data_IF_028513038466
#
_entry.id   IF_028513038466
#
_cell.length_a   1.000
_cell.length_b   1.000
_cell.length_c   1.000
_cell.angle_alpha   90.00
_cell.angle_beta   90.00
_cell.angle_gamma   90.00
#
_symmetry.space_group_name_H-M   'P 1'
#
loop_
_entity.id
_entity.type
_entity.pdbx_description
1 polymer ?
#
# COMPACT_ATOMS: atom_id res chain seq x y z
N UNK A 1 2.69 9.59 -8.21
CA UNK A 1 3.75 10.65 -8.77
C UNK A 1 5.12 10.22 -7.79
N UNK A 2 6.28 10.94 -8.25
CA UNK A 2 7.66 10.55 -7.45
C UNK A 2 8.24 12.16 -8.14
N UNK A 3 9.13 12.74 -7.17
CA UNK A 3 10.06 14.13 -7.56
C UNK A 3 11.17 13.76 -6.63
N UNK A 4 12.60 14.11 -7.30
CA UNK A 4 13.72 14.23 -6.12
C UNK A 4 14.29 15.65 -6.95
N UNK A 5 14.86 16.49 -6.13
CA UNK A 5 15.90 17.36 -5.68
C UNK A 5 17.37 17.27 -5.43
N UNK A 6 18.21 17.43 -5.91
CA UNK A 6 19.73 17.22 -5.61
C UNK A 6 19.74 18.76 -5.02
N UNK A 7 20.48 19.23 -4.12
CA UNK A 7 21.79 20.46 -4.15
C UNK A 7 23.04 20.24 -3.95
N UNK A 8 23.36 21.24 -4.31
CA UNK A 8 24.97 20.97 -4.18
C UNK A 8 25.43 22.35 -3.97
N UNK A 9 25.52 23.15 -3.26
CA UNK A 9 26.07 24.35 -2.79
C UNK A 9 27.30 24.49 -2.47
N UNK A 10 28.31 23.34 -2.50
CA UNK A 10 29.31 23.00 -2.80
C UNK A 10 30.13 22.05 -2.98
N UNK A 11 31.54 21.85 -3.55
CA UNK A 11 32.05 21.13 -3.89
C UNK A 11 32.00 19.52 -2.64
N UNK A 12 32.10 20.08 -1.35
CA UNK A 12 32.39 19.36 -0.48
C UNK A 12 30.90 18.90 -0.08
N UNK A 13 29.71 19.44 0.02
CA UNK A 13 28.38 19.13 0.34
C UNK A 13 27.07 18.40 -0.89
N UNK A 14 26.63 17.35 -0.58
CA UNK A 14 25.33 16.84 -1.31
C UNK A 14 24.21 16.72 -0.66
N UNK A 15 23.03 17.48 -0.80
CA UNK A 15 21.54 16.94 -0.30
C UNK A 15 20.85 16.55 -1.28
N UNK A 16 20.23 15.49 -0.91
CA UNK A 16 19.32 14.90 -2.32
C UNK A 16 17.79 14.64 -1.17
N UNK A 17 17.16 14.88 -1.71
CA UNK A 17 15.54 15.21 -1.46
C UNK A 17 14.30 13.89 -2.23
N UNK A 18 14.06 12.89 -2.16
CA UNK A 18 13.16 11.82 -2.89
C UNK A 18 11.73 11.79 -2.73
N UNK A 19 11.05 12.18 -3.06
CA UNK A 19 9.26 12.70 -2.47
C UNK A 19 8.30 11.73 -3.39
N UNK A 20 8.12 10.36 -3.03
CA UNK A 20 7.26 9.76 -4.26
C UNK A 20 6.01 9.58 -3.06
N UNK A 21 4.35 9.27 -4.11
CA UNK A 21 2.73 9.10 -3.78
C UNK A 21 3.05 8.29 -4.65
N UNK A 22 2.47 7.02 -3.97
CA UNK A 22 1.31 6.06 -4.69
C UNK A 22 0.05 6.07 -4.14
N UNK A 23 -0.56 5.40 -4.98
CA UNK A 23 -2.32 5.44 -4.44
C UNK A 23 -2.62 4.22 -5.74
N UNK A 24 -3.53 3.30 -5.47
CA UNK A 24 -3.77 2.31 -5.64
C UNK A 24 -5.64 2.14 -5.67
N UNK A 25 -6.51 2.14 -6.41
CA UNK A 25 -7.76 2.14 -6.01
C UNK A 25 -8.78 0.88 -6.88
N UNK A 26 -9.33 -0.08 -6.61
CA UNK A 26 -9.90 -1.17 -7.07
C UNK A 26 -11.23 -0.95 -6.29
N UNK A 27 -12.48 -0.77 -7.10
CA UNK A 27 -13.88 -1.08 -6.79
C UNK A 27 -13.95 -2.31 -6.96
N UNK A 28 -15.19 -2.72 -6.20
CA UNK A 28 -16.03 -4.25 -6.36
C UNK A 28 -15.25 -5.20 -5.85
N UNK A 29 -15.85 -6.50 -6.00
CA UNK A 29 -15.02 -7.44 -4.70
C UNK A 29 -14.22 -8.34 -5.85
N UNK A 30 -13.73 -9.47 -5.55
CA UNK A 30 -13.07 -10.21 -5.75
C UNK A 30 -13.50 -11.27 -6.92
N UNK A 31 -14.80 -11.06 -7.54
CA UNK A 31 -14.91 -11.82 -8.64
C UNK A 31 -15.10 -11.00 -9.49
N UNK A 32 -14.21 -11.61 -10.97
CA UNK A 32 -14.83 -10.94 -12.42
C UNK A 32 -15.45 -12.12 -13.03
N UNK A 33 -16.41 -12.07 -13.53
CA UNK A 33 -17.62 -12.56 -14.16
C UNK A 33 -16.95 -12.93 -15.61
N UNK A 34 -16.35 -13.67 -16.11
CA UNK A 34 -16.07 -14.04 -17.64
C UNK A 34 -17.07 -13.61 -18.36
N UNK A 35 -18.44 -14.92 -18.11
CA UNK A 35 -19.72 -14.66 -18.70
C UNK A 35 -20.88 -15.59 -17.68
N UNK A 36 -21.75 -15.10 -17.58
CA UNK A 36 -23.22 -15.08 -16.92
C UNK A 36 -23.68 -16.31 -17.55
N UNK A 37 -23.23 -16.80 -18.98
CA UNK A 37 -24.25 -17.82 -19.36
C UNK A 37 -25.67 -17.35 -20.27
N UNK A 38 -26.09 -17.97 -20.80
CA UNK A 38 -27.51 -18.16 -21.59
C UNK A 38 -28.99 -17.71 -20.41
N UNK A 39 -29.89 -17.68 -21.16
CA UNK A 39 -30.75 -16.89 -20.38
C UNK A 39 -32.04 -18.26 -20.19
N UNK A 40 -31.95 -19.54 -20.84
CA UNK A 40 -32.56 -20.46 -20.48
C UNK A 40 -32.25 -20.71 -18.83
N UNK A 41 -30.39 -20.99 -18.87
CA UNK A 41 -30.05 -20.93 -17.70
C UNK A 41 -30.86 -20.74 -16.00
N UNK A 42 -31.19 -21.22 -15.26
CA UNK A 42 -31.75 -20.67 -13.88
C UNK A 42 -30.96 -19.85 -13.31
N UNK A 43 -29.87 -20.62 -13.16
CA UNK A 43 -28.69 -19.97 -11.72
C UNK A 43 -28.53 -18.39 -12.43
N UNK A 44 -28.21 -18.39 -14.00
CA UNK A 44 -27.89 -17.53 -14.83
C UNK A 44 -29.13 -16.40 -14.53
N UNK A 45 -30.56 -16.68 -15.10
CA UNK A 45 -31.41 -15.30 -14.35
C UNK A 45 -31.48 -15.09 -13.25
N UNK A 46 -31.12 -15.90 -11.93
CA UNK A 46 -31.31 -15.58 -10.45
C UNK A 46 -30.29 -14.41 -10.88
N UNK A 47 -28.87 -14.54 -10.91
CA UNK A 47 -27.95 -13.52 -11.00
C UNK A 47 -28.05 -11.95 -11.64
N UNK A 48 -28.89 -12.14 -12.94
CA UNK A 48 -29.44 -11.02 -13.78
C UNK A 48 -30.05 -10.48 -12.74
N UNK A 49 -31.35 -11.04 -12.15
CA UNK A 49 -32.34 -10.67 -11.38
C UNK A 49 -31.87 -9.97 -9.65
N UNK A 50 -30.63 -10.59 -9.50
CA UNK A 50 -30.51 -9.69 -8.31
C UNK A 50 -30.08 -8.73 -8.01
N UNK A 51 -30.40 -8.06 -8.67
CA UNK A 51 -29.59 -6.29 -8.50
C UNK A 51 -27.94 -6.20 -8.15
N UNK A 52 -27.66 -7.15 -8.44
CA UNK A 52 -25.76 -6.84 -8.53
C UNK A 52 -25.55 -6.23 -10.12
N UNK A 53 -24.89 -5.46 -9.96
CA UNK A 53 -24.11 -4.89 -10.97
C UNK A 53 -22.68 -6.13 -11.72
N UNK A 54 -23.27 -6.75 -12.06
CA UNK A 54 -22.65 -8.10 -12.83
C UNK A 54 -22.38 -7.82 -14.14
N UNK A 55 -20.90 -8.21 -14.87
CA UNK A 55 -20.61 -7.78 -16.46
C UNK A 55 -21.64 -9.20 -17.02
N UNK A 56 -22.17 -9.26 -18.06
CA UNK A 56 -22.92 -10.16 -19.15
C UNK A 56 -21.77 -11.03 -19.70
N UNK A 57 -20.61 -9.99 -20.40
CA UNK A 57 -19.81 -10.36 -20.99
C UNK A 57 -18.56 -10.22 -20.51
N UNK A 58 -16.80 -10.71 -20.81
CA UNK A 58 -15.44 -10.51 -20.43
C UNK A 58 -15.24 -8.81 -20.17
N UNK A 59 -15.22 -8.73 -18.84
CA UNK A 59 -14.89 -7.39 -18.56
C UNK A 59 -13.61 -7.31 -17.57
N UNK A 60 -12.80 -6.05 -17.45
CA UNK A 60 -12.45 -5.64 -15.53
C UNK A 60 -13.34 -5.23 -14.86
N UNK A 61 -14.58 -5.39 -15.23
CA UNK A 61 -15.11 -5.17 -14.42
C UNK A 61 -15.39 -5.89 -12.92
N UNK A 62 -15.46 -5.28 -12.05
CA UNK A 62 -15.25 -6.36 -10.72
C UNK A 62 -17.01 -6.19 -10.28
N UNK A 63 -17.45 -7.38 -10.10
CA UNK A 63 -18.81 -7.45 -9.59
C UNK A 63 -19.05 -7.24 -8.23
N UNK A 64 -19.64 -6.82 -7.79
CA UNK A 64 -20.32 -6.72 -6.04
C UNK A 64 -21.21 -7.08 -5.70
N UNK A 65 -21.76 -8.07 -5.04
CA UNK A 65 -22.71 -8.66 -4.74
C UNK A 65 -23.17 -8.32 -2.62
N UNK A 66 -22.03 -7.83 -2.16
CA UNK A 66 -22.43 -7.06 -0.69
C UNK A 66 -22.94 -6.24 -0.67
N UNK A 67 -23.78 -5.59 0.65
CA UNK A 67 -24.96 -4.93 0.89
C UNK A 67 -23.88 -3.76 1.06
N UNK A 68 -22.39 -3.94 1.49
CA UNK A 68 -21.42 -2.79 1.54
C UNK A 68 -20.61 -2.65 0.65
N UNK A 69 -20.05 -1.47 0.02
CA UNK A 69 -18.91 -1.15 -1.38
C UNK A 69 -18.34 -1.95 -1.03
N UNK A 70 -17.88 -3.08 -1.95
CA UNK A 70 -15.81 -3.84 -1.92
C UNK A 70 -15.34 -2.95 -2.55
N UNK A 71 -14.02 -3.17 -1.94
CA UNK A 71 -13.22 -1.48 -2.29
C UNK A 71 -11.79 -2.30 -1.51
N UNK A 72 -10.60 -2.21 -2.61
CA UNK A 72 -9.22 -1.90 -2.84
C UNK A 72 -8.11 -0.96 -2.34
N UNK A 73 -8.25 -0.08 -1.46
CA UNK A 73 -7.60 1.19 -1.55
C UNK A 73 -6.27 1.58 -0.49
N UNK A 74 -5.17 1.70 -1.34
CA UNK A 74 -4.08 1.59 -0.59
C UNK A 74 -2.95 3.12 -1.27
N UNK A 75 -2.69 4.24 -0.10
CA UNK A 75 -2.13 5.23 -0.41
C UNK A 75 -0.62 5.00 0.60
N UNK A 76 0.36 5.55 -0.07
CA UNK A 76 1.85 5.35 0.30
C UNK A 76 2.09 6.91 0.03
N UNK A 77 2.63 7.36 0.76
CA UNK A 77 3.66 8.37 0.73
C UNK A 77 4.92 8.46 1.39
N UNK A 78 5.96 8.73 0.67
CA UNK A 78 7.36 8.62 1.26
C UNK A 78 8.34 9.61 1.07
N UNK A 79 9.19 10.19 2.19
CA UNK A 79 10.03 10.76 1.62
C UNK A 79 11.41 10.70 2.42
N UNK A 80 12.15 11.06 1.68
CA UNK A 80 13.76 10.31 1.83
C UNK A 80 14.81 11.98 1.59
N UNK A 81 15.39 12.55 2.71
CA UNK A 81 16.41 13.31 2.49
C UNK A 81 17.70 12.75 3.14
N UNK A 82 18.83 12.59 1.57
CA UNK A 82 19.64 12.03 2.23
C UNK A 82 20.79 12.92 2.16
N UNK A 83 21.79 13.29 3.27
CA UNK A 83 23.10 14.47 3.39
C UNK A 83 24.37 14.10 3.28
N UNK A 84 25.24 14.19 2.53
CA UNK A 84 26.65 13.84 1.98
C UNK A 84 27.36 15.16 2.55
N UNK A 85 28.37 15.00 3.26
CA UNK A 85 29.59 16.29 3.78
C UNK A 85 30.95 15.95 3.57
N UNK A 86 31.68 15.96 3.12
CA UNK A 86 33.22 16.01 2.71
C UNK A 86 33.73 16.45 3.65
N UNK A 87 34.44 16.24 4.91
CA UNK A 87 35.23 17.25 5.62
C UNK A 87 36.59 16.57 6.07
N UNK A 88 37.30 17.16 5.25
CA UNK A 88 39.09 16.43 5.16
C UNK A 88 38.72 14.96 4.76
N UNK A 89 39.86 14.53 5.15
CA UNK A 89 39.55 12.62 5.51
C UNK A 89 38.22 12.47 6.01
N UNK A 90 37.52 13.04 6.73
CA UNK A 90 35.99 12.60 7.23
C UNK A 90 35.07 12.64 5.87
N UNK A 91 33.77 11.45 6.26
CA UNK A 91 32.61 11.76 5.14
C UNK A 91 31.91 11.37 6.35
N UNK A 92 30.52 12.38 6.55
CA UNK A 92 29.68 11.77 7.42
C UNK A 92 28.55 11.82 6.04
N UNK A 93 27.85 11.08 6.33
CA UNK A 93 26.29 10.89 5.78
C UNK A 93 25.31 10.81 6.66
N UNK A 94 24.37 11.73 6.30
CA UNK A 94 22.79 11.35 7.04
C UNK A 94 21.65 11.12 6.44
N UNK A 95 20.93 10.16 6.60
CA UNK A 95 19.33 9.24 5.68
C UNK A 95 18.26 9.57 6.70
N UNK A 96 17.33 10.31 6.56
CA UNK A 96 16.26 10.20 6.88
C UNK A 96 15.15 10.23 6.11
N UNK A 97 14.65 9.16 6.65
CA UNK A 97 13.39 8.36 5.48
C UNK A 97 12.22 8.80 6.49
N UNK A 98 10.95 9.01 6.00
CA UNK A 98 9.55 9.11 6.71
C UNK A 98 8.58 8.27 5.47
N UNK A 99 7.91 7.46 5.95
CA UNK A 99 6.79 6.65 5.37
C UNK A 99 5.35 7.10 5.99
N UNK A 100 4.12 7.24 5.29
CA UNK A 100 2.74 6.71 5.70
C UNK A 100 2.14 5.82 5.02
N UNK A 101 1.89 4.99 5.33
CA UNK A 101 0.66 3.60 4.55
C UNK A 101 -0.90 3.97 5.26
N UNK A 102 -2.04 3.80 4.22
CA UNK A 102 -2.92 4.33 4.03
C UNK A 102 -3.66 3.00 3.54
N UNK A 103 -4.10 1.88 4.16
CA UNK A 103 -4.78 1.14 3.51
C UNK A 103 -6.21 0.32 3.64
N UNK A 104 -7.09 0.05 3.05
CA UNK A 104 -8.92 -0.35 3.20
C UNK A 104 -8.93 -1.09 2.50
N UNK A 105 -9.29 -2.57 2.65
CA UNK A 105 -9.89 -3.53 2.20
C UNK A 105 -11.19 -4.20 2.42
N UNK A 106 -12.25 -3.84 1.61
CA UNK A 106 -13.94 -4.56 2.31
C UNK A 106 -13.41 -5.62 0.51
N UNK A 107 -13.88 -6.60 1.51
CA UNK A 107 -14.25 -7.80 0.43
C UNK A 107 -15.11 -8.61 1.38
N UNK A 108 -16.47 -9.35 -0.08
CA UNK A 108 -17.07 -10.22 0.58
C UNK A 108 -16.59 -11.33 -0.47
N UNK A 109 -16.01 -12.60 0.76
CA UNK A 109 -14.98 -13.82 0.15
C UNK A 109 -16.14 -15.17 -0.48
N UNK A 110 -17.81 -14.57 -0.21
CA UNK A 110 -18.76 -15.74 -0.48
C UNK A 110 -19.32 -15.48 -1.38
N UNK A 111 -19.06 -15.69 -3.14
CA UNK A 111 -20.27 -15.81 -3.85
C UNK A 111 -21.34 -15.21 -3.76
N UNK A 112 -22.31 -15.26 -4.75
CA UNK A 112 -23.36 -14.80 -4.81
C UNK A 112 -24.39 -14.51 -3.45
N UNK A 113 -23.42 -15.29 -2.50
CA UNK A 113 -24.44 -15.61 -0.96
C UNK A 113 -23.56 -15.08 0.39
N UNK A 114 -23.93 -13.45 0.43
CA UNK A 114 -22.92 -13.12 1.79
C UNK A 114 -23.33 -13.74 2.93
N UNK A 115 -22.52 -14.21 2.94
CA UNK A 115 -22.14 -14.82 4.11
C UNK A 115 -20.92 -14.17 5.31
N UNK A 116 -19.81 -14.18 4.82
CA UNK A 116 -19.01 -13.53 5.41
C UNK A 116 -18.11 -11.95 4.55
N UNK A 117 -18.63 -11.01 5.47
CA UNK A 117 -17.52 -9.96 4.86
C UNK A 117 -16.64 -9.27 5.39
N UNK A 118 -15.14 -9.40 5.40
CA UNK A 118 -14.32 -9.01 5.70
C UNK A 118 -14.00 -7.10 5.68
N UNK A 119 -13.89 -6.54 6.77
CA UNK A 119 -13.37 -5.33 6.62
C UNK A 119 -12.15 -5.24 7.27
N UNK A 120 -10.88 -4.72 6.50
CA UNK A 120 -9.65 -4.83 7.16
C UNK A 120 -9.14 -3.21 6.73
N UNK A 121 -8.50 -2.40 7.61
CA UNK A 121 -7.78 -0.80 7.55
C UNK A 121 -6.17 -1.26 8.14
N UNK A 122 -5.80 -0.76 7.46
CA UNK A 122 -4.33 -0.97 8.36
C UNK A 122 -4.19 0.94 8.04
N UNK A 123 -2.88 1.47 9.17
CA UNK A 123 -2.43 2.71 8.98
C UNK A 123 -1.04 2.40 9.49
N UNK A 124 0.02 2.93 8.87
CA UNK A 124 1.43 2.93 9.79
C UNK A 124 1.67 4.42 9.02
N UNK A 125 2.72 4.29 9.64
CA UNK A 125 3.39 5.48 9.99
C UNK A 125 5.12 5.07 10.44
N UNK A 126 6.07 5.73 9.91
CA UNK A 126 7.66 4.62 9.74
C UNK A 126 8.35 6.27 9.88
N UNK A 127 9.65 6.70 11.29
CA UNK A 127 10.50 6.94 10.75
C UNK A 127 11.65 6.57 10.82
N UNK A 128 12.63 6.49 10.10
CA UNK A 128 13.77 6.03 10.51
C UNK A 128 15.02 7.86 9.86
N UNK A 129 16.08 7.25 10.89
CA UNK A 129 16.97 7.85 10.74
C UNK A 129 18.32 7.55 11.27
N UNK A 130 19.46 7.69 9.92
CA UNK A 130 20.58 7.47 10.56
C UNK A 130 21.43 8.50 9.85
N UNK A 131 22.62 7.63 10.83
CA UNK A 131 23.89 9.18 10.91
C UNK A 131 25.90 8.12 10.79
N UNK A 132 26.09 8.73 9.94
CA UNK A 132 27.38 7.54 9.86
C UNK A 132 28.32 8.11 9.57
N UNK A 133 29.72 8.29 10.23
CA UNK A 133 31.03 8.86 9.74
C UNK A 133 31.82 7.94 9.40
N UNK A 134 32.73 8.27 8.44
CA UNK A 134 33.73 6.99 7.79
C UNK A 134 34.85 8.03 7.62
N UNK A 135 36.37 7.26 7.73
CA UNK A 135 37.56 8.14 7.80
C UNK A 135 38.15 6.68 7.69
N UNK A 136 38.82 7.59 6.24
CA UNK A 136 40.21 6.39 6.01
C UNK A 136 41.43 6.20 6.79
N UNK A 137 41.57 4.88 7.08
CA UNK A 137 43.07 4.41 8.16
C UNK A 137 44.06 4.19 6.92
N UNK A 138 44.94 4.32 6.60
CA UNK A 138 46.16 4.18 5.73
C UNK A 138 45.98 4.02 4.03
N UNK A 139 46.55 3.29 3.83
CA UNK A 139 45.92 3.20 2.19
C UNK A 139 44.67 2.71 1.37
N UNK A 140 44.54 1.47 2.70
CA UNK A 140 43.72 0.53 2.21
C UNK A 140 42.40 0.13 3.36
N UNK A 141 42.25 1.13 4.28
CA UNK A 141 41.37 0.95 5.62
C UNK A 141 40.71 1.97 5.48
N UNK A 142 39.64 1.74 6.14
CA UNK A 142 38.65 2.29 6.72
C UNK A 142 37.81 2.19 8.07
N UNK A 143 37.78 3.23 9.00
CA UNK A 143 36.58 3.41 9.95
C UNK A 143 35.54 3.81 10.00
N UNK A 144 34.48 3.24 9.57
CA UNK A 144 33.10 3.32 9.99
C UNK A 144 32.70 3.47 10.95
N UNK A 145 31.73 4.51 11.42
CA UNK A 145 30.69 4.55 12.63
C UNK A 145 29.53 5.01 12.34
N UNK A 146 28.08 4.46 13.16
CA UNK A 146 26.79 5.41 12.68
C UNK A 146 26.22 4.97 14.22
N UNK A 147 24.78 5.24 13.54
CA UNK A 147 24.16 5.45 14.84
C UNK A 147 22.58 5.30 14.00
N UNK A 148 21.49 4.49 14.30
CA UNK A 148 20.39 4.01 13.61
C UNK A 148 19.18 4.64 14.52
N UNK A 149 18.30 5.32 13.91
CA UNK A 149 16.75 5.39 15.19
C UNK A 149 15.60 5.07 14.06
N UNK A 150 14.97 4.47 14.99
CA UNK A 150 13.33 3.78 14.11
C UNK A 150 12.24 4.17 14.99
N UNK A 151 11.58 4.56 14.55
CA UNK A 151 10.20 4.90 14.96
C UNK A 151 9.27 4.13 14.07
N UNK A 152 7.80 3.56 14.69
CA UNK A 152 7.12 3.40 13.72
C UNK A 152 5.96 2.84 14.29
N UNK A 153 4.74 3.64 14.09
CA UNK A 153 2.90 3.30 14.72
C UNK A 153 2.42 2.92 13.83
N UNK A 154 1.98 1.38 14.36
CA UNK A 154 0.73 0.62 13.24
C UNK A 154 0.15 0.36 13.72
N UNK A 155 -1.64 0.80 13.32
CA UNK A 155 -2.52 0.56 13.67
C UNK A 155 -3.17 -0.20 12.40
N UNK A 156 -4.10 -1.73 12.61
CA UNK A 156 -5.19 -2.03 12.10
C UNK A 156 -5.91 -2.07 12.89
N UNK A 157 -7.36 -2.45 11.98
CA UNK A 157 -8.60 -2.20 12.61
C UNK A 157 -9.33 -3.82 11.70
N UNK A 158 -9.45 -4.86 12.27
CA UNK A 158 -10.39 -6.04 11.35
C UNK A 158 -11.39 -5.89 12.08
N UNK A 159 -12.41 -5.84 11.03
CA UNK A 159 -13.87 -6.42 11.31
C UNK A 159 -14.07 -7.81 10.50
N UNK A 160 -14.83 -8.55 11.19
CA UNK A 160 -15.68 -9.53 10.05
C UNK A 160 -17.29 -9.83 10.60
N UNK A 161 -17.85 -9.73 9.83
CA UNK A 161 -19.28 -9.73 9.87
C UNK A 161 -20.29 -10.90 9.04
N UNK A 162 -20.86 -12.23 9.97
CA UNK A 162 -21.53 -13.33 9.74
C UNK A 162 -23.05 -12.79 9.76
N UNK A 163 -23.33 -12.80 8.26
CA UNK A 163 -24.56 -12.92 8.48
C UNK A 163 -25.65 -14.28 8.19
N UNK A 164 -26.30 -14.24 8.96
CA UNK A 164 -26.66 -15.65 9.62
C UNK A 164 -28.37 -15.51 9.13
N UNK A 165 -28.78 -14.44 8.25
CA UNK A 165 -30.01 -14.36 7.81
C UNK A 165 -30.12 -15.90 6.55
N UNK A 166 -28.97 -15.62 5.66
CA UNK A 166 -28.74 -16.16 4.86
C UNK A 166 -28.70 -17.84 4.48
N UNK A 167 -28.10 -17.93 6.13
CA UNK A 167 -27.60 -19.60 6.47
C UNK A 167 -29.18 -19.95 6.92
N UNK A 168 -29.80 -20.64 5.65
CA UNK A 168 -31.15 -21.05 5.90
C UNK A 168 -31.16 -22.65 6.85
N UNK A 169 -31.66 -22.68 8.08
CA UNK A 169 -31.90 -23.71 8.95
C UNK A 169 -33.72 -23.95 8.75
#
# INVERSE_FOLDING_TARGET
GRGQIRWEPSDDFEALVKVEHSSNRVDGGALVFNNIGDASCFLCNKVRNSGANVPEYPSFRRASAGTNPEYDDTKTTMAQLTMNLDAGDWRFTSVTAWQELKGGVNMDYDGPLTFLESDITEQSNSLFQEVRAQHPIGDDGAFIAGLTYIDTDLHIQQASTFNAQSAGF
#
